data_IF_950530221563
#
_entry.id   IF_950530221563
#
_cell.length_a   1.000
_cell.length_b   1.000
_cell.length_c   1.000
_cell.angle_alpha   90.00
_cell.angle_beta   90.00
_cell.angle_gamma   90.00
#
_symmetry.space_group_name_H-M   'P 1'
#
loop_
_entity.id
_entity.type
_entity.pdbx_description
1 polymer ?
#
# COMPACT_ATOMS: atom_id res chain seq x y z
N UNK A 1 -18.70 13.34 2.47
CA UNK A 1 -19.88 12.17 2.91
C UNK A 1 -19.04 11.07 3.78
N UNK A 2 -19.30 11.23 4.82
CA UNK A 2 -18.44 9.86 5.34
C UNK A 2 -19.17 8.49 5.12
N UNK A 3 -19.23 7.71 4.71
CA UNK A 3 -19.69 6.12 4.20
C UNK A 3 -19.56 5.71 5.77
N UNK A 4 -20.90 5.66 6.82
CA UNK A 4 -21.17 4.73 7.94
C UNK A 4 -21.15 3.46 7.43
N UNK A 5 -19.59 2.70 7.73
CA UNK A 5 -19.75 1.36 7.42
C UNK A 5 -20.17 0.83 8.59
N UNK A 6 -21.48 -0.14 8.24
CA UNK A 6 -22.21 -1.04 9.23
C UNK A 6 -21.44 -2.58 8.88
N UNK A 7 -19.93 -2.58 9.42
CA UNK A 7 -19.71 -3.57 9.74
C UNK A 7 -19.90 -4.48 10.43
N UNK A 8 -20.17 -5.81 11.18
CA UNK A 8 -20.84 -6.49 11.90
C UNK A 8 -19.25 -6.62 12.95
N UNK A 9 -19.33 -7.18 13.75
CA UNK A 9 -18.32 -7.46 15.02
C UNK A 9 -17.78 -8.71 14.15
N UNK A 10 -18.43 -9.60 13.30
CA UNK A 10 -17.72 -10.78 13.07
C UNK A 10 -17.27 -10.34 11.77
N UNK A 11 -17.65 -9.60 10.94
CA UNK A 11 -16.63 -9.18 9.72
C UNK A 11 -15.30 -8.32 10.41
N UNK A 12 -15.06 -7.67 11.58
CA UNK A 12 -14.03 -6.63 11.54
C UNK A 12 -13.08 -8.28 12.31
N UNK A 13 -13.58 -9.34 13.02
CA UNK A 13 -12.62 -10.32 13.68
C UNK A 13 -12.02 -10.75 12.12
N UNK A 14 -12.56 -11.29 11.29
CA UNK A 14 -12.23 -11.61 9.98
C UNK A 14 -11.07 -10.98 9.12
N UNK A 15 -11.47 -9.75 9.59
CA UNK A 15 -10.78 -8.71 8.82
C UNK A 15 -8.73 -8.96 9.64
N UNK A 16 -9.07 -8.68 10.67
CA UNK A 16 -7.58 -8.45 12.58
C UNK A 16 -7.31 -9.80 12.11
N UNK A 17 -8.01 -10.86 11.70
CA UNK A 17 -7.26 -12.58 11.97
C UNK A 17 -6.50 -13.08 10.79
N UNK A 18 -7.26 -12.16 9.56
CA UNK A 18 -6.54 -12.14 8.19
C UNK A 18 -5.15 -11.64 8.02
N UNK A 19 -5.09 -10.52 8.74
CA UNK A 19 -4.15 -9.33 8.73
C UNK A 19 -2.91 -10.30 10.08
N UNK A 20 -3.46 -10.55 11.12
CA UNK A 20 -2.35 -11.46 11.72
C UNK A 20 -1.80 -12.60 11.28
N UNK A 21 -2.37 -13.35 10.14
CA UNK A 21 -1.92 -14.60 9.29
C UNK A 21 -1.01 -14.30 8.22
N UNK A 22 -1.30 -12.57 7.65
CA UNK A 22 -0.24 -11.85 6.89
C UNK A 22 1.25 -11.80 7.41
N UNK A 23 1.25 -11.79 9.00
CA UNK A 23 2.41 -11.77 9.87
C UNK A 23 2.58 -10.47 10.48
N UNK A 24 1.41 -9.70 10.30
CA UNK A 24 1.29 -8.80 11.57
C UNK A 24 1.11 -8.74 12.86
N UNK A 25 1.82 -8.31 13.65
CA UNK A 25 1.55 -8.04 15.26
C UNK A 25 0.35 -7.46 15.58
N UNK A 26 -0.75 -7.55 16.43
CA UNK A 26 -1.69 -6.63 16.94
C UNK A 26 -1.83 -5.45 16.94
N UNK A 27 -0.36 -4.92 17.43
CA UNK A 27 0.30 -3.50 17.24
C UNK A 27 0.22 -2.33 15.73
N UNK A 28 0.54 -3.72 15.38
CA UNK A 28 0.85 -2.89 14.04
C UNK A 28 -0.94 -3.41 13.11
N UNK A 29 -1.43 -4.37 13.33
CA UNK A 29 -2.71 -4.15 12.76
C UNK A 29 -3.36 -3.05 13.54
N UNK A 30 -3.40 -2.63 14.75
CA UNK A 30 -3.95 -1.49 15.58
C UNK A 30 -3.79 -0.14 14.67
N UNK A 31 -2.20 0.36 14.23
CA UNK A 31 -2.20 1.12 13.50
C UNK A 31 -2.40 1.49 12.05
N UNK A 32 -2.46 0.21 11.66
CA UNK A 32 -2.89 -0.01 10.28
C UNK A 32 -4.38 0.86 9.80
N UNK A 33 -5.52 -0.23 11.46
CA UNK A 33 -6.73 0.37 11.48
C UNK A 33 -6.93 1.55 11.57
N UNK A 34 -6.51 2.20 12.81
CA UNK A 34 -6.39 3.88 12.76
C UNK A 34 -6.31 4.50 11.63
N UNK A 35 -5.17 4.36 11.14
CA UNK A 35 -4.50 5.11 9.99
C UNK A 35 -5.73 4.94 8.73
N UNK A 36 -6.28 4.14 8.50
CA UNK A 36 -6.88 3.63 7.26
C UNK A 36 -8.24 2.58 8.04
N UNK A 37 -8.67 3.01 8.48
CA UNK A 37 -10.21 2.25 9.04
C UNK A 37 -10.82 1.50 7.82
N UNK A 38 -10.96 2.14 6.50
CA UNK A 38 -11.33 1.58 5.60
C UNK A 38 -10.84 -0.40 5.18
N UNK A 39 -9.90 0.13 5.47
CA UNK A 39 -8.84 -1.93 5.54
C UNK A 39 -10.00 -3.27 5.62
N UNK A 40 -11.00 -2.08 7.10
CA UNK A 40 -11.88 -3.86 7.93
C UNK A 40 -13.15 -4.19 6.69
N UNK A 41 -13.56 -3.00 5.69
CA UNK A 41 -14.36 -2.80 5.12
C UNK A 41 -14.10 -3.51 3.51
N UNK A 42 -12.88 -4.24 3.44
CA UNK A 42 -12.68 -4.56 2.00
C UNK A 42 -12.74 -6.16 1.76
N UNK A 43 -12.48 -6.40 0.47
CA UNK A 43 -12.74 -7.65 0.07
C UNK A 43 -11.88 -8.59 0.34
N UNK A 44 -11.76 -9.21 1.35
CA UNK A 44 -10.66 -10.43 1.99
C UNK A 44 -10.02 -10.64 1.02
N UNK A 45 -10.38 -11.56 0.05
CA UNK A 45 -10.42 -12.17 -1.21
C UNK A 45 -8.96 -11.40 -2.32
N UNK A 46 -9.85 -10.25 -2.50
CA UNK A 46 -8.96 -9.26 -2.74
C UNK A 46 -7.67 -8.62 -2.47
N UNK A 47 -7.94 -8.17 -0.72
CA UNK A 47 -6.85 -8.21 0.12
C UNK A 47 -5.56 -9.03 -0.29
N UNK A 48 -5.84 -10.51 0.04
CA UNK A 48 -4.84 -12.09 -0.27
C UNK A 48 -4.24 -12.02 -1.79
N UNK A 49 -4.52 -11.57 -3.04
CA UNK A 49 -4.46 -10.60 -4.28
C UNK A 49 -2.75 -10.43 -4.11
N UNK A 50 -3.64 -8.54 -3.67
CA UNK A 50 -2.61 -7.75 -3.26
C UNK A 50 -2.15 -8.16 -2.59
N UNK A 51 -1.39 -8.70 -1.35
CA UNK A 51 -0.33 -9.54 -0.31
C UNK A 51 0.33 -10.19 -1.16
N UNK A 52 -0.52 -11.43 -1.62
CA UNK A 52 0.86 -12.27 -2.27
C UNK A 52 1.57 -11.83 -3.18
N UNK A 53 0.78 -10.63 -4.02
CA UNK A 53 1.60 -9.55 -4.94
C UNK A 53 2.82 -9.18 -4.37
N UNK A 54 2.36 -8.16 -3.64
CA UNK A 54 3.66 -7.56 -2.26
C UNK A 54 4.49 -8.77 -2.13
N UNK A 55 4.60 -9.49 -1.54
CA UNK A 55 5.87 -10.44 -0.89
C UNK A 55 6.44 -11.00 -1.98
N UNK A 56 5.15 -11.88 -3.12
CA UNK A 56 6.40 -12.32 -3.84
C UNK A 56 7.10 -11.51 -4.50
N UNK A 57 6.47 -10.68 -5.17
CA UNK A 57 6.63 -9.82 -6.42
C UNK A 57 7.55 -8.63 -6.02
N UNK A 58 7.10 -7.91 -5.01
CA UNK A 58 7.54 -6.47 -4.62
C UNK A 58 8.74 -6.81 -3.56
N UNK A 59 8.78 -8.01 -2.70
CA UNK A 59 9.76 -8.45 -1.80
C UNK A 59 10.26 -6.80 -0.79
N UNK A 60 8.95 -6.34 -0.47
CA UNK A 60 9.13 -5.18 0.60
C UNK A 60 8.90 -5.94 2.44
N UNK A 61 9.72 -5.00 3.14
CA UNK A 61 9.19 -5.33 4.30
C UNK A 61 7.25 -4.75 4.67
N UNK A 62 7.10 -5.57 5.59
CA UNK A 62 5.81 -5.56 6.10
C UNK A 62 5.67 -4.44 6.62
N UNK A 63 6.53 -3.36 7.48
CA UNK A 63 6.43 -2.02 8.01
C UNK A 63 6.07 -1.34 6.48
N UNK A 64 5.93 -1.52 5.59
CA UNK A 64 5.92 -0.38 4.37
C UNK A 64 3.94 -0.58 4.35
N UNK A 65 3.69 -1.68 4.30
CA UNK A 65 1.71 -2.06 4.48
C UNK A 65 1.62 -0.98 5.75
N UNK A 66 2.36 -1.29 7.14
CA UNK A 66 1.91 -0.16 8.33
C UNK A 66 2.23 1.24 8.28
N UNK A 67 3.13 1.31 7.13
CA UNK A 67 3.62 2.60 6.82
C UNK A 67 2.03 3.23 6.10
N UNK A 68 1.70 2.04 4.90
CA UNK A 68 0.87 2.81 4.08
C UNK A 68 -0.45 1.55 4.03
N UNK A 69 -0.99 1.70 4.58
CA UNK A 69 -2.09 0.52 4.87
C UNK A 69 -3.55 0.71 3.28
N UNK A 70 -3.65 1.83 3.20
CA UNK A 70 -4.57 1.94 2.04
C UNK A 70 -3.70 1.43 0.70
N UNK A 71 -2.79 0.65 0.83
CA UNK A 71 -2.01 -0.20 -0.46
C UNK A 71 -2.97 -1.23 -0.77
N UNK A 72 -3.79 -1.83 0.21
CA UNK A 72 -4.90 -2.76 -0.15
C UNK A 72 -6.73 -2.20 -0.79
N UNK A 73 -6.13 -0.65 -0.85
CA UNK A 73 -7.32 -0.18 -1.20
C UNK A 73 -7.28 0.33 -2.97
N UNK A 74 -5.41 -0.11 -3.24
CA UNK A 74 -5.14 0.65 -4.79
C UNK A 74 -5.49 -0.63 -5.42
N UNK A 75 -5.80 -0.52 -6.95
CA UNK A 75 -6.33 -1.35 -8.20
C UNK A 75 -5.02 -2.43 -8.38
N UNK A 76 -5.43 -3.84 -8.08
CA UNK A 76 -4.02 -4.55 -8.00
C UNK A 76 -3.46 -4.62 -9.95
N UNK A 77 -4.12 -4.84 -10.80
CA UNK A 77 -3.36 -4.71 -12.31
C UNK A 77 -3.62 -3.39 -12.87
N UNK A 78 -4.30 -2.18 -11.97
CA UNK A 78 -4.33 -1.10 -12.96
C UNK A 78 -3.15 -0.41 -11.90
N UNK A 79 -2.86 -0.72 -10.65
CA UNK A 79 -1.88 0.43 -10.18
C UNK A 79 -0.65 -0.28 -9.45
N UNK A 80 -1.33 -1.53 -9.12
CA UNK A 80 0.05 -2.26 -8.03
C UNK A 80 1.00 -3.26 -9.12
N UNK A 81 0.52 -3.41 -10.04
CA UNK A 81 1.01 -4.26 -11.03
C UNK A 81 2.35 -3.28 -11.67
N UNK A 82 1.12 -2.03 -11.88
CA UNK A 82 2.32 -1.45 -13.51
C UNK A 82 3.63 -0.83 -12.64
N UNK A 83 2.96 0.09 -11.71
CA UNK A 83 4.07 1.56 -11.30
C UNK A 83 5.49 0.56 -10.77
N UNK A 84 5.56 -0.09 -10.00
CA UNK A 84 6.90 -0.92 -9.56
C UNK A 84 7.69 -1.37 -10.40
N UNK A 85 6.95 -2.00 -11.72
CA UNK A 85 8.12 -2.17 -12.85
C UNK A 85 8.34 -1.00 -13.36
N UNK A 86 8.17 -0.11 -13.22
CA UNK A 86 8.80 1.23 -14.27
C UNK A 86 9.64 1.80 -13.52
N UNK A 87 9.34 1.89 -11.66
CA UNK A 87 10.32 2.40 -10.62
C UNK A 87 11.84 1.43 -10.81
N UNK A 88 11.81 0.03 -11.07
CA UNK A 88 12.68 -0.84 -10.72
C UNK A 88 13.73 -0.77 -11.92
N UNK A 89 12.63 -0.35 -13.03
CA UNK A 89 13.85 -0.20 -14.52
C UNK A 89 14.30 1.21 -14.24
N UNK A 90 14.28 2.34 -13.50
CA UNK A 90 14.55 3.50 -13.28
C UNK A 90 15.67 3.41 -11.84
N UNK A 91 15.89 2.04 -11.24
CA UNK A 91 16.52 1.93 -10.34
C UNK A 91 16.05 2.31 -9.04
N UNK A 92 14.82 3.32 -9.03
CA UNK A 92 14.48 3.78 -8.29
C UNK A 92 13.78 3.43 -6.58
N UNK A 93 14.22 3.75 -5.62
CA UNK A 93 13.90 3.21 -4.55
C UNK A 93 12.91 4.38 -3.60
N UNK A 94 11.78 4.17 -3.50
CA UNK A 94 10.86 5.16 -2.68
C UNK A 94 9.38 4.15 -1.86
N UNK A 95 9.09 5.03 -1.39
CA UNK A 95 7.76 4.83 -0.46
C UNK A 95 6.66 3.77 -0.86
N UNK A 96 5.66 3.37 -0.73
CA UNK A 96 4.59 2.74 -0.92
C UNK A 96 3.74 4.04 -1.27
N UNK A 97 3.77 5.16 -0.35
CA UNK A 97 2.53 6.30 -0.56
C UNK A 97 3.14 6.83 -1.40
N UNK A 98 4.29 7.41 -1.72
CA UNK A 98 5.09 8.17 -3.40
C UNK A 98 4.67 7.46 -4.55
N UNK A 99 4.90 5.76 -4.20
CA UNK A 99 4.81 4.82 -5.40
C UNK A 99 2.49 5.26 -6.09
N UNK A 100 1.97 4.98 -4.86
CA UNK A 100 1.07 4.62 -5.31
C UNK A 100 -0.14 5.64 -4.75
N UNK A 101 0.19 6.96 -4.08
CA UNK A 101 -0.85 7.91 -3.31
C UNK A 101 -0.93 8.92 -4.83
N UNK A 102 -0.66 8.45 -5.78
CA UNK A 102 -1.23 9.96 -6.88
C UNK A 102 -2.11 8.98 -7.95
N UNK A 103 -2.70 10.54 -9.03
CA UNK A 103 -3.09 9.88 -10.09
C UNK A 103 -2.03 9.22 -11.28
N UNK A 104 -2.54 8.08 -12.11
CA UNK A 104 -1.70 8.03 -13.49
C UNK A 104 -1.18 9.34 -14.04
N UNK A 105 -1.51 10.43 -14.49
CA UNK A 105 -1.00 11.67 -14.70
C UNK A 105 0.30 11.97 -13.93
N UNK A 106 0.38 11.90 -12.23
CA UNK A 106 0.75 12.41 -11.70
C UNK A 106 1.94 11.45 -11.22
N UNK A 107 1.64 10.43 -11.68
CA UNK A 107 2.57 9.26 -11.72
C UNK A 107 3.41 9.04 -12.83
N UNK A 108 3.11 9.39 -14.13
CA UNK A 108 3.45 9.41 -15.66
C UNK A 108 4.27 10.92 -15.70
N UNK A 109 4.33 11.73 -14.81
CA UNK A 109 4.96 13.16 -14.59
C UNK A 109 6.47 12.72 -13.99
N UNK A 110 6.43 11.82 -12.87
CA UNK A 110 7.51 11.55 -12.33
C UNK A 110 8.29 10.49 -12.70
N UNK A 111 7.64 9.61 -13.62
CA UNK A 111 8.39 8.78 -14.73
C UNK A 111 9.21 9.75 -16.07
N UNK A 112 8.30 10.87 -16.13
CA UNK A 112 9.11 11.31 -17.40
C UNK A 112 10.36 12.24 -17.52
N UNK A 113 10.33 12.81 -15.66
CA UNK A 113 11.32 13.54 -15.49
C UNK A 113 12.65 13.04 -14.89
N UNK A 114 13.94 13.22 -16.24
CA UNK A 114 15.16 12.60 -15.93
C UNK A 114 16.19 13.36 -14.48
N UNK A 115 15.47 14.37 -13.39
CA UNK A 115 15.25 14.70 -12.75
C UNK A 115 14.35 15.00 -11.50
N UNK A 116 14.80 13.64 -10.97
CA UNK A 116 13.77 13.86 -9.76
C UNK A 116 14.50 14.70 -9.02
N UNK A 117 13.53 16.06 -8.46
CA UNK A 117 13.74 16.97 -7.66
C UNK A 117 14.71 16.82 -6.74
N UNK A 118 15.34 17.45 -5.61
CA UNK A 118 16.23 17.03 -4.96
C UNK A 118 15.51 16.13 -3.70
N UNK A 119 14.49 17.36 -3.87
CA UNK A 119 13.04 16.78 -2.66
C UNK A 119 12.10 16.15 -2.74
N UNK A 120 11.75 15.50 -3.94
CA UNK A 120 11.03 14.47 -4.10
C UNK A 120 12.00 12.96 -4.14
N UNK A 121 13.49 13.21 -4.60
CA UNK A 121 14.01 12.42 -4.35
C UNK A 121 14.81 11.61 -2.57
N UNK A 122 15.08 12.76 -1.98
CA UNK A 122 14.82 13.16 -0.37
C UNK A 122 14.25 12.08 0.33
N UNK A 123 12.31 12.48 0.11
CA UNK A 123 11.41 11.46 0.32
C UNK A 123 11.75 10.02 -0.18
N UNK A 124 12.45 9.79 -1.34
CA UNK A 124 12.07 8.58 -1.36
C UNK A 124 13.53 7.77 -0.75
N UNK A 125 14.66 8.74 -0.10
CA UNK A 125 15.46 8.43 0.21
C UNK A 125 15.84 8.34 2.18
N UNK A 126 14.96 9.16 2.66
CA UNK A 126 15.11 9.48 3.81
C UNK A 126 14.55 8.23 4.57
N UNK A 127 13.86 6.75 4.26
CA UNK A 127 13.43 5.44 4.79
C UNK A 127 14.14 4.73 5.21
N UNK A 128 15.30 4.98 6.05
CA UNK A 128 16.52 4.17 7.13
C UNK A 128 15.79 4.67 8.31
#
# INVERSE_FOLDING_TARGET
MPQVVSVTNSAIIKHVDFLKDCGFTLDQVRRMVVGCPQVLALNIDIMKLSFNYFQREMQRPLDDLVAFPAYFTCGLESTIKRRPKMTVKKGLKCSLSWLLNCSDEKFEERMDYDTIDMEEMERCHHLR
#
